data_IF_344308986265
#
_entry.id   IF_344308986265
#
_cell.length_a   1.000
_cell.length_b   1.000
_cell.length_c   1.000
_cell.angle_alpha   90.00
_cell.angle_beta   90.00
_cell.angle_gamma   90.00
#
_symmetry.space_group_name_H-M   'P 1'
#
loop_
_entity.id
_entity.type
_entity.pdbx_description
1 polymer ?
#
# COMPACT_ATOMS: atom_id res chain seq x y z
N UNK A 1 -4.05 1.88 48.41
CA UNK A 1 -3.56 2.42 46.89
C UNK A 1 -4.23 3.37 46.69
N UNK A 2 -3.40 4.22 46.63
CA UNK A 2 -3.81 5.72 46.42
C UNK A 2 -4.46 5.86 44.97
N UNK A 3 -5.44 6.25 43.95
CA UNK A 3 -5.60 6.57 42.72
C UNK A 3 -5.18 7.88 42.44
N UNK A 4 -4.24 7.99 41.67
CA UNK A 4 -3.51 8.99 41.21
C UNK A 4 -4.36 9.43 40.17
N UNK A 5 -5.16 10.31 40.97
CA UNK A 5 -6.58 11.51 39.99
C UNK A 5 -5.41 12.48 39.44
N UNK A 6 -5.13 12.09 38.27
CA UNK A 6 -4.36 12.70 37.19
C UNK A 6 -5.39 14.07 36.72
N UNK A 7 -5.26 15.11 37.36
CA UNK A 7 -6.22 16.24 37.75
C UNK A 7 -5.50 17.08 36.24
N UNK A 8 -6.19 16.56 34.91
CA UNK A 8 -5.47 17.38 33.57
C UNK A 8 -5.96 18.78 33.25
N UNK A 9 -5.68 19.60 33.87
CA UNK A 9 -6.46 20.96 33.15
C UNK A 9 -6.29 21.51 31.69
N UNK A 10 -6.98 21.17 31.60
CA UNK A 10 -7.11 20.96 29.98
C UNK A 10 -7.38 22.73 29.17
N UNK A 11 -6.23 23.21 28.99
CA UNK A 11 -5.67 24.52 28.69
C UNK A 11 -5.83 24.61 27.25
N UNK A 12 -5.57 26.13 26.74
CA UNK A 12 -5.81 25.98 24.93
C UNK A 12 -4.79 25.28 24.32
N UNK A 13 -3.59 24.96 25.13
CA UNK A 13 -2.04 24.62 24.57
C UNK A 13 -2.42 23.09 24.98
N UNK A 14 -2.75 22.46 25.65
CA UNK A 14 -3.00 21.18 25.65
C UNK A 14 -4.24 20.45 24.41
N UNK A 15 -5.03 21.46 24.35
CA UNK A 15 -6.36 21.12 23.67
C UNK A 15 -5.66 21.17 22.04
N UNK A 16 -4.62 21.78 21.90
CA UNK A 16 -3.95 22.33 20.39
C UNK A 16 -3.44 21.16 20.33
N UNK A 17 -2.49 20.10 20.98
CA UNK A 17 -1.79 19.38 21.28
C UNK A 17 -2.23 17.69 20.76
N UNK A 18 -3.10 17.80 21.62
CA UNK A 18 -3.98 16.74 21.56
C UNK A 18 -4.90 17.00 20.19
N UNK A 19 -5.31 17.78 20.01
CA UNK A 19 -5.90 18.11 18.12
C UNK A 19 -4.76 17.67 17.48
N UNK A 20 -3.86 18.20 17.33
CA UNK A 20 -2.76 17.75 16.02
C UNK A 20 -2.51 15.99 16.07
N UNK A 21 -2.57 15.45 17.42
CA UNK A 21 -2.19 14.00 17.62
C UNK A 21 -3.61 12.90 16.86
N UNK A 22 -4.43 13.73 17.70
CA UNK A 22 -6.35 12.90 17.00
C UNK A 22 -5.93 13.00 15.07
N UNK A 23 -5.42 14.30 14.69
CA UNK A 23 -5.49 14.44 13.66
C UNK A 23 -4.20 13.21 12.58
N UNK A 24 -3.02 13.41 13.14
CA UNK A 24 -2.36 12.31 12.99
C UNK A 24 -2.64 10.39 13.13
N UNK A 25 -3.30 10.50 14.02
CA UNK A 25 -4.05 9.38 14.23
C UNK A 25 -5.40 9.05 13.29
N UNK A 26 -6.23 10.02 12.70
CA UNK A 26 -6.68 9.94 11.93
C UNK A 26 -6.01 9.44 10.31
N UNK A 27 -5.04 10.33 10.04
CA UNK A 27 -4.02 10.35 8.83
C UNK A 27 -3.65 8.71 8.72
N UNK A 28 -3.03 8.44 9.98
CA UNK A 28 -2.47 6.90 9.78
C UNK A 28 -3.77 5.83 9.42
N UNK A 29 -5.30 5.85 10.19
CA UNK A 29 -5.74 4.98 10.24
C UNK A 29 -6.45 4.84 8.71
N UNK A 30 -6.20 6.14 8.12
CA UNK A 30 -6.57 6.59 6.44
C UNK A 30 -5.70 5.49 5.83
N UNK A 31 -4.25 5.55 5.92
CA UNK A 31 -2.88 5.04 5.45
C UNK A 31 -3.23 3.21 5.57
N UNK A 32 -3.48 2.73 6.93
CA UNK A 32 -3.97 1.70 7.39
C UNK A 32 -4.71 0.94 6.11
N UNK A 33 -5.92 1.07 5.58
CA UNK A 33 -6.44 0.73 4.67
C UNK A 33 -6.71 0.52 3.76
N UNK A 34 -7.17 -1.01 3.24
CA UNK A 34 -6.30 -1.64 1.85
C UNK A 34 -6.77 -0.63 0.65
N UNK A 35 -6.35 -0.94 -0.10
CA UNK A 35 -6.38 -0.12 -1.56
C UNK A 35 -7.55 -0.94 -2.28
N UNK A 36 -8.24 -0.13 -2.86
CA UNK A 36 -9.55 -0.78 -3.89
C UNK A 36 -9.21 -1.17 -5.02
N UNK A 37 -9.39 -2.17 -5.65
CA UNK A 37 -9.00 -2.73 -6.66
C UNK A 37 -10.15 -3.09 -7.57
N UNK A 38 -9.93 -2.71 -8.89
CA UNK A 38 -10.51 -2.69 -9.87
C UNK A 38 -9.95 -2.72 -11.51
N UNK A 39 -10.52 -3.35 -11.92
CA UNK A 39 -9.96 -3.79 -13.23
C UNK A 39 -11.49 -3.55 -14.74
N UNK A 40 -10.88 -2.95 -14.95
CA UNK A 40 -12.15 -2.96 -16.62
C UNK A 40 -11.07 -2.61 -17.89
N UNK A 41 -11.62 -2.09 -18.95
CA UNK A 41 -11.56 -2.52 -20.18
C UNK A 41 -10.18 -1.62 -20.66
N UNK A 42 -10.05 -0.41 -19.70
CA UNK A 42 -8.96 0.44 -19.81
C UNK A 42 -7.95 -0.05 -18.74
N UNK A 43 -7.63 -0.68 -18.00
CA UNK A 43 -7.13 -1.38 -17.10
C UNK A 43 -7.17 -1.89 -15.82
N UNK A 44 -6.16 -1.62 -15.02
CA UNK A 44 -6.09 -2.32 -13.23
C UNK A 44 -6.10 -0.20 -12.54
N UNK A 45 -7.38 -0.70 -12.05
CA UNK A 45 -7.15 0.69 -11.73
C UNK A 45 -6.98 0.67 -9.98
N UNK A 46 -5.69 0.84 -9.15
CA UNK A 46 -6.13 1.10 -7.72
C UNK A 46 -6.26 2.26 -6.90
N UNK A 47 -7.06 2.26 -6.02
CA UNK A 47 -7.73 3.32 -5.23
C UNK A 47 -6.57 3.72 -3.70
N UNK A 48 -6.85 4.53 -3.48
CA UNK A 48 -6.58 4.90 -1.87
C UNK A 48 -5.48 6.00 -2.23
N UNK A 49 -4.32 5.74 -1.03
CA UNK A 49 -3.05 6.55 -1.64
C UNK A 49 -2.35 6.02 -2.53
N UNK A 50 -1.86 6.82 -3.10
CA UNK A 50 -0.93 6.87 -4.19
C UNK A 50 -1.94 6.03 -5.60
N UNK A 51 -2.89 5.86 -5.53
CA UNK A 51 -3.70 5.32 -6.25
C UNK A 51 -3.53 5.91 -7.71
N UNK A 52 -3.86 4.94 -8.95
CA UNK A 52 -3.41 5.29 -10.21
C UNK A 52 -4.02 4.55 -11.26
N UNK A 53 -4.94 4.85 -12.16
CA UNK A 53 -5.12 3.40 -13.19
C UNK A 53 -3.45 3.20 -13.95
N UNK A 54 -3.62 1.88 -14.30
CA UNK A 54 -2.32 0.92 -15.01
C UNK A 54 -2.76 0.85 -16.49
N UNK A 55 -2.71 1.26 -17.32
CA UNK A 55 -3.61 0.87 -18.59
C UNK A 55 -2.71 -0.25 -19.11
N UNK A 56 -3.26 -1.39 -20.19
CA UNK A 56 -3.47 -2.67 -20.16
C UNK A 56 -2.05 -2.45 -21.38
N UNK A 57 -2.07 -1.60 -21.89
CA UNK A 57 -0.79 -1.37 -23.27
C UNK A 57 0.59 -0.82 -22.53
N UNK A 58 0.71 -0.48 -21.63
CA UNK A 58 1.70 -0.38 -20.61
C UNK A 58 2.25 -1.29 -19.69
N UNK A 59 1.49 -2.35 -19.52
CA UNK A 59 1.80 -2.96 -18.30
C UNK A 59 2.68 -4.12 -18.96
N UNK A 60 3.97 -4.66 -18.73
CA UNK A 60 5.25 -5.46 -19.15
C UNK A 60 5.48 -6.35 -17.86
N UNK A 61 6.26 -7.11 -17.97
CA UNK A 61 6.90 -8.18 -17.35
C UNK A 61 6.13 -8.87 -16.10
N UNK A 62 4.98 -9.15 -15.84
CA UNK A 62 3.71 -9.26 -14.79
C UNK A 62 4.54 -10.94 -14.37
N UNK A 63 4.32 -11.00 -12.73
CA UNK A 63 4.92 -12.32 -12.01
C UNK A 63 4.39 -12.33 -11.01
N UNK A 64 3.98 -13.45 -10.41
CA UNK A 64 3.08 -13.48 -9.43
C UNK A 64 4.46 -14.75 -8.35
N UNK A 65 4.15 -13.95 -7.07
CA UNK A 65 4.60 -14.39 -6.00
C UNK A 65 3.90 -14.52 -5.01
N UNK A 66 4.33 -15.87 -3.76
CA UNK A 66 3.65 -16.27 -2.59
C UNK A 66 4.46 -15.57 -1.27
N UNK A 67 5.78 -15.32 -1.40
CA UNK A 67 6.65 -13.86 -0.61
C UNK A 67 6.80 -12.86 -1.59
N UNK A 68 7.11 -12.06 -0.52
CA UNK A 68 7.06 -10.68 -0.95
C UNK A 68 9.06 -10.52 -1.18
N UNK A 69 9.31 -10.53 -2.25
CA UNK A 69 11.19 -9.96 -2.56
C UNK A 69 11.54 -9.07 -1.40
N UNK A 70 12.67 -8.78 -1.45
CA UNK A 70 13.79 -7.81 -0.58
C UNK A 70 12.83 -7.09 -0.71
N UNK A 71 12.10 -6.35 0.25
CA UNK A 71 12.23 -4.46 0.19
C UNK A 71 13.42 -4.18 0.48
N UNK A 72 13.52 -2.94 -0.18
CA UNK A 72 14.67 -2.32 -0.10
C UNK A 72 14.24 -0.91 0.65
N UNK A 73 14.76 0.85 0.45
CA UNK A 73 14.55 1.54 0.84
C UNK A 73 13.06 2.42 0.57
N UNK A 74 12.45 2.91 1.65
CA UNK A 74 11.25 3.83 1.57
C UNK A 74 11.93 4.86 0.60
N UNK A 75 11.77 5.63 -0.51
CA UNK A 75 11.83 7.02 -1.11
C UNK A 75 10.52 7.69 -0.01
N UNK A 76 9.17 7.37 -0.78
CA UNK A 76 8.07 8.27 0.18
C UNK A 76 7.01 7.85 0.33
N UNK A 77 6.31 7.93 1.64
CA UNK A 77 4.94 6.72 1.89
C UNK A 77 4.91 6.14 3.13
N UNK A 78 4.19 5.57 3.41
CA UNK A 78 3.96 4.81 4.76
C UNK A 78 4.43 3.47 4.37
N UNK A 79 5.45 3.19 6.00
CA UNK A 79 6.15 1.91 6.24
C UNK A 79 5.13 1.87 7.59
N UNK A 80 4.41 1.16 8.13
CA UNK A 80 4.02 0.73 9.39
C UNK A 80 3.65 -0.66 9.21
N UNK A 81 4.21 -1.37 10.27
CA UNK A 81 4.07 -2.65 10.65
C UNK A 81 4.11 -3.64 9.39
N UNK A 82 3.34 -3.94 8.95
CA UNK A 82 3.06 -4.97 7.81
C UNK A 82 2.84 -4.01 6.27
N UNK A 83 2.28 -2.87 6.66
CA UNK A 83 1.74 -2.21 5.48
C UNK A 83 2.87 -1.60 4.86
N UNK A 84 2.82 -1.45 3.39
CA UNK A 84 3.78 -0.84 2.67
C UNK A 84 3.06 -0.10 1.92
N UNK A 85 3.03 1.31 1.47
CA UNK A 85 2.15 2.13 0.72
C UNK A 85 3.37 3.47 0.13
N UNK A 86 3.24 3.41 -1.12
CA UNK A 86 4.03 4.34 -1.60
C UNK A 86 5.58 4.01 -2.72
N UNK A 87 6.27 5.00 -2.50
CA UNK A 87 7.81 5.25 -3.75
C UNK A 87 8.44 4.22 -2.71
N UNK A 88 9.15 3.40 -3.38
CA UNK A 88 10.48 2.23 -2.06
C UNK A 88 11.52 2.69 -3.71
N UNK A 89 12.78 1.73 -3.03
CA UNK A 89 13.71 1.62 -3.75
C UNK A 89 13.66 -0.01 -3.24
N UNK A 90 13.37 -1.09 -4.57
CA UNK A 90 13.54 -2.11 -4.40
C UNK A 90 14.24 -3.05 -5.19
N UNK A 91 15.10 -4.10 -4.12
CA UNK A 91 16.38 -4.55 -4.55
C UNK A 91 16.55 -4.96 -6.17
N UNK A 92 16.38 -5.75 -6.69
CA UNK A 92 16.67 -6.15 -8.24
C UNK A 92 15.57 -5.70 -9.17
N UNK A 93 14.64 -4.51 -8.54
CA UNK A 93 13.51 -3.58 -9.34
C UNK A 93 13.66 -2.04 -9.42
N UNK A 94 14.35 -1.53 -8.31
CA UNK A 94 15.15 -0.40 -8.32
C UNK A 94 13.78 0.50 -8.05
N UNK A 95 13.34 1.60 -9.21
CA UNK A 95 12.29 2.43 -8.42
C UNK A 95 10.98 1.49 -8.85
N UNK A 96 10.19 1.71 -7.50
CA UNK A 96 8.70 0.94 -7.08
C UNK A 96 7.78 1.47 -7.00
N UNK A 97 6.53 0.95 -6.90
CA UNK A 97 5.62 1.53 -5.96
C UNK A 97 4.79 0.83 -5.23
N UNK A 98 4.53 0.42 -3.98
CA UNK A 98 3.93 -1.00 -3.35
C UNK A 98 2.65 -0.07 -2.95
N UNK A 99 1.69 -1.21 -2.95
CA UNK A 99 0.55 -1.50 -2.72
C UNK A 99 -0.18 -2.64 -1.42
N UNK A 100 1.36 -2.97 -0.85
CA UNK A 100 1.85 -4.34 -0.29
C UNK A 100 1.24 -4.25 1.29
N UNK A 101 0.38 -5.50 2.00
CA UNK A 101 0.72 -5.69 2.72
C UNK A 101 1.59 -7.19 3.48
N UNK A 102 2.53 -6.98 4.18
CA UNK A 102 3.58 -8.42 3.91
C UNK A 102 2.91 -9.33 4.72
N UNK A 103 1.88 -9.37 5.30
CA UNK A 103 1.20 -10.45 5.90
C UNK A 103 0.10 -11.57 5.31
N UNK A 104 0.08 -10.40 3.53
CA UNK A 104 -0.36 -11.08 3.20
C UNK A 104 0.10 -12.71 2.12
N UNK A 105 0.05 -13.86 1.55
CA UNK A 105 0.62 -14.25 1.29
C UNK A 105 0.74 -14.50 -0.77
N UNK A 106 0.14 -13.55 -1.33
CA UNK A 106 -0.29 -13.90 -3.30
C UNK A 106 -0.03 -11.45 -3.34
N UNK A 107 1.24 -11.51 -3.88
CA UNK A 107 1.86 -10.64 -4.28
C UNK A 107 1.98 -10.43 -6.45
N UNK A 108 1.38 -10.25 -6.61
CA UNK A 108 1.36 -9.25 -8.47
C UNK A 108 2.62 -8.28 -8.05
N UNK A 109 3.63 -8.62 -9.30
CA UNK A 109 5.00 -7.43 -9.15
C UNK A 109 4.45 -6.91 -11.04
N UNK A 110 4.52 -6.49 -11.96
CA UNK A 110 4.38 -6.00 -13.13
C UNK A 110 5.29 -4.66 -13.47
N UNK A 111 5.92 -4.34 -14.33
CA UNK A 111 6.18 -2.90 -14.61
C UNK A 111 5.79 -2.11 -15.64
N UNK A 112 5.73 -1.13 -15.19
CA UNK A 112 4.77 0.01 -16.12
C UNK A 112 5.41 1.35 -16.29
N UNK A 113 6.08 1.78 -17.82
CA UNK A 113 6.97 2.44 -17.85
C UNK A 113 8.26 2.63 -17.14
N UNK A 114 8.88 2.98 -15.91
CA UNK A 114 10.62 3.28 -15.73
C UNK A 114 10.38 2.85 -14.12
N UNK A 115 9.42 1.60 -14.00
CA UNK A 115 9.04 1.75 -12.29
C UNK A 115 8.14 0.07 -12.50
N UNK A 116 8.49 -0.25 -11.18
CA UNK A 116 7.78 -1.54 -10.59
C UNK A 116 6.56 -1.78 -9.57
N UNK A 117 5.48 -2.40 -9.86
CA UNK A 117 4.28 -1.93 -9.12
C UNK A 117 4.13 -2.77 -8.41
N UNK A 118 4.10 -3.13 -6.81
CA UNK A 118 4.16 -4.04 -6.12
C UNK A 118 2.19 -4.23 -5.76
N UNK A 119 1.49 -5.03 -5.85
CA UNK A 119 0.58 -4.99 -4.88
C UNK A 119 0.02 -6.69 -4.35
N UNK A 120 -0.28 -6.65 -2.98
CA UNK A 120 -0.88 -7.66 -2.41
C UNK A 120 -2.34 -7.97 -2.53
N UNK A 121 -2.96 -9.47 -2.21
CA UNK A 121 -3.74 -10.17 -2.21
C UNK A 121 -4.17 -10.24 -0.87
N UNK A 122 -5.36 -10.19 -0.11
CA UNK A 122 -5.36 -10.92 1.48
C UNK A 122 -5.65 -12.37 1.28
N UNK A 123 -6.14 -12.64 0.21
CA UNK A 123 -6.62 -14.40 -0.34
C UNK A 123 -5.58 -14.54 -1.30
N UNK A 124 -5.55 -15.80 -1.46
CA UNK A 124 -4.30 -16.54 -2.23
C UNK A 124 -5.18 -16.43 -4.10
N UNK A 125 -6.26 -17.03 -3.77
CA UNK A 125 -6.98 -17.49 -4.92
C UNK A 125 -7.47 -15.71 -5.58
N UNK A 126 -7.95 -14.98 -4.92
CA UNK A 126 -8.42 -13.31 -5.39
C UNK A 126 -6.66 -13.11 -6.31
N UNK A 127 -5.68 -13.24 -5.37
CA UNK A 127 -4.38 -13.12 -6.15
C UNK A 127 -3.87 -13.78 -7.62
N UNK A 128 -4.34 -15.01 -7.75
CA UNK A 128 -4.01 -15.68 -8.77
C UNK A 128 -5.42 -15.35 -9.62
N UNK A 129 -6.71 -15.14 -9.13
CA UNK A 129 -7.47 -15.07 -10.48
C UNK A 129 -6.77 -13.34 -10.75
N UNK A 130 -6.53 -12.43 -10.17
CA UNK A 130 -5.77 -10.72 -10.60
C UNK A 130 -5.12 -11.40 -11.13
N UNK A 131 -3.99 -11.83 -11.24
CA UNK A 131 -2.74 -12.54 -12.22
C UNK A 131 -3.35 -12.67 -13.46
N UNK A 132 -4.03 -14.02 -13.56
CA UNK A 132 -4.75 -14.39 -14.56
C UNK A 132 -5.83 -13.10 -15.40
N UNK A 133 -6.07 -12.86 -14.85
CA UNK A 133 -6.82 -11.11 -15.52
C UNK A 133 -5.84 -10.14 -16.24
N UNK A 134 -4.49 -9.95 -15.73
CA UNK A 134 -3.97 -9.03 -15.94
C UNK A 134 -3.55 -9.54 -17.36
N UNK A 135 -2.77 -10.86 -17.17
CA UNK A 135 -2.22 -12.09 -18.13
C UNK A 135 -3.02 -12.04 -19.39
N UNK A 136 -4.88 -11.92 -19.32
CA UNK A 136 -5.46 -12.41 -20.34
C UNK A 136 -5.31 -10.44 -20.91
N UNK A 137 -4.97 -9.64 -20.36
CA UNK A 137 -5.23 -8.27 -21.16
C UNK A 137 -3.63 -7.50 -22.10
N UNK A 138 -2.40 -8.35 -21.33
CA UNK A 138 -1.38 -7.93 -21.58
C UNK A 138 -0.79 -8.86 -22.59
N UNK A 139 0.14 -8.86 -23.66
CA UNK A 139 0.82 -9.69 -24.36
C UNK A 139 1.81 -10.14 -23.56
#
# INVERSE_FOLDING_TARGET
MEKLKVNMKMTPAVAFKVGILVIVAIAILIGLKPPSIAMNNDGLKIGGLYGKLYEWDVIENVELFNQMPKIGMRTNGMDLGSTKRGYFNMGDYGSSTLYVNTSHEAFIVFKYGDRHIFVSFDDAQKGLDAYETIMMHTN
#
